data_IF_021218013484
#
_entry.id   IF_021218013484
#
_cell.length_a   1.000
_cell.length_b   1.000
_cell.length_c   1.000
_cell.angle_alpha   90.00
_cell.angle_beta   90.00
_cell.angle_gamma   90.00
#
_symmetry.space_group_name_H-M   'P 1'
#
loop_
_entity.id
_entity.type
_entity.pdbx_description
1 polymer ?
#
# COMPACT_ATOMS: atom_id res chain seq x y z
N UNK A 1 -12.71 -6.99 2.23
CA UNK A 1 -12.09 -7.04 1.16
C UNK A 1 -11.01 -7.75 1.41
N UNK A 2 -9.79 -8.16 0.45
CA UNK A 2 -8.85 -8.97 0.64
C UNK A 2 -7.46 -7.83 0.78
N UNK A 3 -6.75 -7.91 1.82
CA UNK A 3 -5.32 -7.34 2.14
C UNK A 3 -4.50 -7.04 0.50
N UNK A 4 -4.53 -6.00 0.23
CA UNK A 4 -3.06 -5.89 -0.94
C UNK A 4 -1.80 -6.86 -0.62
N UNK A 5 -1.26 -6.53 0.29
CA UNK A 5 -0.08 -7.29 1.09
C UNK A 5 -0.32 -8.83 1.43
N UNK A 6 -1.18 -9.08 1.81
CA UNK A 6 -1.20 -10.60 2.23
C UNK A 6 -2.36 -11.63 1.75
N UNK A 7 -2.86 -10.90 0.94
CA UNK A 7 -3.83 -11.92 0.09
C UNK A 7 -5.09 -12.39 0.83
N UNK A 8 -4.28 -11.78 2.35
CA UNK A 8 -6.16 -12.64 3.38
C UNK A 8 -7.29 -10.96 3.30
N UNK A 9 -8.26 -12.42 3.44
CA UNK A 9 -9.01 -11.89 3.87
C UNK A 9 -9.43 -10.96 5.22
N UNK A 10 -9.77 -10.12 5.59
CA UNK A 10 -9.50 -9.30 7.02
C UNK A 10 -10.52 -8.16 7.11
N UNK A 11 -11.06 -8.37 8.38
CA UNK A 11 -12.43 -7.03 8.64
C UNK A 11 -11.78 -6.15 8.94
N UNK A 12 -10.02 -5.70 9.56
CA UNK A 12 -10.00 -4.32 9.85
C UNK A 12 -9.02 -3.70 8.63
N UNK A 13 -9.49 -3.27 7.88
CA UNK A 13 -8.70 -2.90 6.31
C UNK A 13 -8.70 -1.27 6.80
N UNK A 14 -7.62 -0.53 6.10
CA UNK A 14 -7.14 0.67 5.87
C UNK A 14 -7.10 1.17 4.55
N UNK A 15 -7.91 2.25 4.07
CA UNK A 15 -7.20 2.72 2.49
C UNK A 15 -6.08 3.55 2.46
N UNK A 16 -5.13 3.11 1.73
CA UNK A 16 -3.47 3.88 1.74
C UNK A 16 -3.69 3.54 0.58
N UNK A 17 -3.99 5.16 -0.15
CA UNK A 17 -3.70 5.04 -2.08
C UNK A 17 -4.47 4.30 -2.55
N UNK A 18 -5.60 4.32 -1.91
CA UNK A 18 -6.84 3.59 -3.06
C UNK A 18 -6.75 2.13 -2.68
N UNK A 19 -5.66 1.28 -2.23
CA UNK A 19 -5.42 0.38 -1.89
C UNK A 19 -5.96 -0.32 -0.75
N UNK A 20 -6.67 -1.67 -0.07
CA UNK A 20 -7.22 -1.89 1.16
C UNK A 20 -6.03 -2.76 1.66
N UNK A 21 -5.91 -2.40 2.69
CA UNK A 21 -4.76 -3.07 3.67
C UNK A 21 -5.11 -3.16 5.21
N UNK A 22 -4.82 -4.53 5.68
CA UNK A 22 -4.93 -4.61 6.56
C UNK A 22 -4.64 -4.19 7.84
N UNK A 23 -4.56 -3.97 8.95
CA UNK A 23 -3.96 -3.58 10.31
C UNK A 23 -3.10 -3.98 10.25
N UNK A 24 -2.83 -5.45 10.38
CA UNK A 24 -1.57 -6.00 10.77
C UNK A 24 -0.83 -5.77 9.52
N UNK A 25 -0.77 -5.23 8.59
CA UNK A 25 0.61 -5.21 7.52
C UNK A 25 0.64 -3.62 7.37
N UNK A 26 -0.19 -3.05 7.71
CA UNK A 26 0.06 -1.16 8.11
C UNK A 26 0.75 -1.53 9.23
N UNK A 27 0.51 -2.08 10.14
CA UNK A 27 2.00 -2.06 11.90
C UNK A 27 2.72 -2.50 11.09
N UNK A 28 2.92 -3.51 10.75
CA UNK A 28 4.55 -4.10 10.14
C UNK A 28 5.14 -2.78 9.33
N UNK A 29 4.57 -2.16 8.02
CA UNK A 29 5.35 -1.25 7.41
C UNK A 29 5.75 0.00 7.83
N UNK A 30 4.94 0.18 9.14
CA UNK A 30 5.12 1.91 9.98
C UNK A 30 6.48 1.60 10.98
N UNK A 31 6.35 0.15 11.69
CA UNK A 31 7.32 0.03 12.35
C UNK A 31 8.55 -0.93 12.25
N UNK A 32 8.58 -1.55 10.63
CA UNK A 32 9.75 -2.21 10.44
C UNK A 32 11.21 -1.17 10.53
N UNK A 33 12.26 -1.83 10.99
CA UNK A 33 13.49 -0.92 10.64
C UNK A 33 14.41 -0.96 9.93
N UNK A 34 14.71 -0.18 9.69
CA UNK A 34 15.50 -0.02 7.80
C UNK A 34 16.60 -0.96 7.91
N UNK A 35 17.31 -1.61 8.94
CA UNK A 35 17.88 -2.67 9.33
C UNK A 35 17.41 -3.83 8.92
N UNK A 36 16.13 -4.06 9.05
CA UNK A 36 15.58 -5.34 8.81
C UNK A 36 15.60 -5.68 7.22
N UNK A 37 15.18 -7.00 6.71
CA UNK A 37 15.94 -7.88 5.80
C UNK A 37 14.50 -7.49 4.70
N UNK A 38 13.42 -7.28 5.59
CA UNK A 38 11.65 -6.96 4.48
C UNK A 38 12.20 -5.69 4.03
N UNK A 39 12.79 -4.49 4.98
CA UNK A 39 12.08 -2.95 4.73
C UNK A 39 12.46 -2.52 3.39
N UNK A 40 13.73 -2.94 2.52
CA UNK A 40 13.62 -3.07 0.90
C UNK A 40 12.07 -3.17 0.55
N UNK A 41 11.96 -4.38 0.45
CA UNK A 41 10.80 -4.79 0.13
C UNK A 41 9.39 -4.14 0.06
N UNK A 42 9.36 -3.90 1.26
CA UNK A 42 8.03 -3.07 1.68
C UNK A 42 8.05 -1.54 0.92
N UNK A 43 9.63 -1.13 1.08
CA UNK A 43 9.69 0.40 0.32
C UNK A 43 9.21 -0.05 -1.25
N UNK A 44 9.64 -0.70 -1.96
CA UNK A 44 9.59 -0.62 -3.33
C UNK A 44 8.07 -1.35 -3.28
N UNK A 45 7.29 -1.76 -2.41
CA UNK A 45 5.76 -2.25 -2.50
C UNK A 45 4.51 -0.95 -2.68
N UNK A 46 5.40 -0.01 -1.50
CA UNK A 46 4.47 1.19 -1.16
C UNK A 46 5.13 2.16 -2.35
N UNK A 47 6.00 2.17 -3.07
CA UNK A 47 6.22 3.14 -4.59
C UNK A 47 5.36 2.96 -5.69
N UNK A 48 5.20 1.31 -5.99
CA UNK A 48 4.62 0.62 -6.94
C UNK A 48 3.07 1.29 -6.73
N UNK A 49 2.02 1.18 -5.64
CA UNK A 49 1.22 1.63 -4.91
C UNK A 49 1.14 2.74 -5.51
N UNK A 50 2.04 4.24 -4.72
CA UNK A 50 2.07 5.01 -4.98
C UNK A 50 2.01 5.50 -6.62
N UNK A 51 2.68 5.11 -7.05
CA UNK A 51 2.59 5.45 -8.78
C UNK A 51 1.55 4.97 -9.70
N UNK A 52 0.79 3.55 -9.05
CA UNK A 52 -0.37 3.24 -9.33
C UNK A 52 -1.88 4.15 -9.08
N UNK A 53 -1.46 4.80 -7.61
CA UNK A 53 -2.54 5.81 -7.15
C UNK A 53 -2.12 7.16 -8.15
N UNK A 54 -1.08 7.80 -8.49
CA UNK A 54 -0.42 8.63 -9.33
C UNK A 54 -1.36 8.27 -10.88
N UNK A 55 -1.27 7.79 -11.30
CA UNK A 55 -1.86 7.21 -12.61
C UNK A 55 -3.36 7.36 -12.96
N UNK A 56 -3.94 6.57 -11.87
CA UNK A 56 -5.00 6.67 -11.62
C UNK A 56 -6.17 8.19 -11.27
N UNK A 57 -5.01 9.26 -10.88
CA UNK A 57 -5.51 10.44 -10.35
C UNK A 57 -4.73 11.41 -11.74
N UNK A 58 -4.47 10.98 -12.33
CA UNK A 58 -3.52 11.27 -13.70
C UNK A 58 -4.87 11.33 -14.63
N UNK A 59 -5.36 10.25 -14.77
CA UNK A 59 -6.93 10.12 -15.90
C UNK A 59 -7.98 10.51 -15.10
N UNK A 60 -8.26 11.46 -14.47
CA UNK A 60 -9.44 11.48 -13.41
C UNK A 60 -9.23 13.27 -13.79
N UNK A 61 -8.27 14.16 -14.39
CA UNK A 61 -7.69 15.45 -14.51
C UNK A 61 -7.47 15.20 -16.44
N UNK A 62 -8.51 15.06 -17.03
CA UNK A 62 -8.35 15.51 -18.19
C UNK A 62 -8.38 16.99 -18.55
N UNK A 63 -7.06 17.83 -18.95
CA UNK A 63 -7.64 18.98 -18.86
C UNK A 63 -7.94 19.54 -19.87
N UNK A 64 -9.42 20.57 -19.49
CA UNK A 64 -10.14 20.87 -20.26
C UNK A 64 -9.56 22.55 -20.43
#
# INVERSE_FOLDING_TARGET
MNCKLCNQKRENTINLLGVNICKGCFNTITHIPISHKKYDYYKELIKEILKEYMCQRTNLDPVE
#
